data_IF_694733285056
#
_entry.id   IF_694733285056
#
_cell.length_a   1.000
_cell.length_b   1.000
_cell.length_c   1.000
_cell.angle_alpha   90.00
_cell.angle_beta   90.00
_cell.angle_gamma   90.00
#
_symmetry.space_group_name_H-M   'P 1'
#
loop_
_entity.id
_entity.type
_entity.pdbx_description
1 polymer ?
#
# COMPACT_ATOMS: atom_id res chain seq x y z
N UNK A 1 15.50 -13.84 -6.31
CA UNK A 1 15.54 -12.76 -7.93
C UNK A 1 16.18 -11.16 -7.33
N UNK A 2 16.04 -10.44 -8.21
CA UNK A 2 16.61 -8.78 -8.10
C UNK A 2 15.43 -8.15 -8.57
N UNK A 3 15.34 -7.40 -7.19
CA UNK A 3 14.20 -6.45 -7.76
C UNK A 3 14.83 -4.67 -7.45
N UNK A 4 14.61 -4.05 -8.30
CA UNK A 4 15.02 -2.86 -7.97
C UNK A 4 14.15 -1.63 -8.52
N UNK A 5 13.92 -0.22 -7.44
CA UNK A 5 13.26 0.73 -7.18
C UNK A 5 13.38 2.13 -6.89
N UNK A 6 12.73 3.02 -6.59
CA UNK A 6 12.98 4.00 -5.68
C UNK A 6 11.68 5.18 -5.40
N UNK A 7 12.13 6.38 -5.08
CA UNK A 7 11.17 7.24 -5.62
C UNK A 7 11.02 7.48 -6.21
N UNK A 8 9.43 8.48 -6.56
CA UNK A 8 9.13 9.12 -7.68
C UNK A 8 9.90 10.22 -8.27
N UNK A 9 10.83 10.96 -7.63
CA UNK A 9 11.57 11.52 -7.72
C UNK A 9 13.20 11.35 -8.06
N UNK A 10 13.53 10.47 -7.89
CA UNK A 10 14.80 9.32 -8.36
C UNK A 10 16.04 9.68 -7.13
N UNK A 11 15.84 10.97 -5.85
CA UNK A 11 16.74 11.00 -5.14
C UNK A 11 16.68 10.18 -3.82
N UNK A 12 15.67 8.98 -4.61
CA UNK A 12 15.99 7.42 -3.53
C UNK A 12 15.55 5.90 -4.26
N UNK A 13 16.74 5.18 -4.33
CA UNK A 13 16.72 4.35 -4.93
C UNK A 13 17.36 2.97 -4.30
N UNK A 14 16.70 2.18 -4.50
CA UNK A 14 17.21 0.47 -3.63
C UNK A 14 17.13 -0.67 -4.60
N UNK A 15 17.73 -1.34 -3.99
CA UNK A 15 17.86 -2.53 -4.78
C UNK A 15 17.40 -3.80 -3.49
N UNK A 16 16.96 -5.41 -3.85
CA UNK A 16 16.11 -5.82 -2.96
C UNK A 16 16.93 -7.47 -3.57
N UNK A 17 17.61 -8.74 -3.11
CA UNK A 17 18.07 -9.48 -3.52
C UNK A 17 17.58 -10.75 -2.68
N UNK A 18 17.15 -11.63 -3.57
CA UNK A 18 16.58 -12.91 -2.86
C UNK A 18 15.28 -13.14 -3.12
N UNK A 19 14.53 -14.37 -2.47
CA UNK A 19 13.24 -15.01 -2.88
C UNK A 19 12.08 -14.01 -2.34
N UNK A 20 11.23 -14.04 -2.60
CA UNK A 20 10.43 -13.41 -2.02
C UNK A 20 9.86 -13.88 -1.19
N UNK A 21 9.81 -13.78 0.48
CA UNK A 21 8.75 -14.29 1.51
C UNK A 21 7.50 -13.61 1.30
N UNK A 22 6.45 -13.16 0.91
CA UNK A 22 5.16 -12.97 0.55
C UNK A 22 5.11 -11.53 -0.39
N UNK A 23 4.11 -11.95 -1.39
CA UNK A 23 3.68 -11.43 -2.23
C UNK A 23 1.88 -11.40 -1.73
N UNK A 24 1.80 -9.55 -1.16
CA UNK A 24 -0.34 -9.82 -1.03
C UNK A 24 -0.52 -8.16 -1.38
N UNK A 25 -1.91 -8.03 -1.20
CA UNK A 25 -2.43 -6.68 -0.84
C UNK A 25 -3.02 -6.74 0.55
N UNK A 26 -3.03 -5.33 0.55
CA UNK A 26 -3.41 -5.12 2.59
C UNK A 26 -4.47 -3.61 2.57
N UNK A 27 -5.67 -4.32 2.79
CA UNK A 27 -6.72 -3.40 2.73
C UNK A 27 -6.52 -2.72 4.09
N UNK A 28 -5.96 -2.84 4.80
CA UNK A 28 -6.09 -2.29 6.74
C UNK A 28 -5.88 -0.56 6.20
N UNK A 29 -6.77 0.22 7.09
CA UNK A 29 -6.72 1.63 7.77
C UNK A 29 -5.99 2.30 7.01
N UNK A 30 -4.37 1.83 7.69
CA UNK A 30 -3.37 2.45 7.55
C UNK A 30 -2.61 2.42 6.17
N UNK A 31 -2.61 1.18 5.82
CA UNK A 31 -2.84 0.66 4.47
C UNK A 31 -3.46 1.74 3.48
N UNK A 32 -4.23 2.03 3.59
CA UNK A 32 -5.52 2.96 2.58
C UNK A 32 -4.84 4.47 2.86
N UNK A 33 -4.78 4.81 3.87
CA UNK A 33 -3.69 6.07 4.28
C UNK A 33 -2.72 6.55 3.67
N UNK A 34 -1.78 5.45 3.07
CA UNK A 34 -0.52 5.39 2.35
C UNK A 34 -0.50 5.37 1.02
N UNK A 35 -1.28 4.89 0.57
CA UNK A 35 -1.92 4.22 -1.11
C UNK A 35 -2.70 5.10 -1.79
N UNK A 36 -3.27 6.57 -0.77
CA UNK A 36 -4.69 7.34 -0.74
C UNK A 36 -5.57 6.66 -1.41
N UNK A 37 -6.33 5.83 -0.44
CA UNK A 37 -7.43 4.81 -0.20
C UNK A 37 -7.38 3.40 -0.88
N UNK A 38 -6.56 3.05 -2.19
CA UNK A 38 -6.69 1.77 -2.41
C UNK A 38 -6.01 0.81 -1.31
N UNK A 39 -5.47 -0.86 -1.07
CA UNK A 39 -5.13 -1.40 -0.84
C UNK A 39 -3.63 -1.04 -0.69
N UNK A 40 -2.89 -1.39 -0.54
CA UNK A 40 -1.50 -1.00 -0.60
C UNK A 40 -0.82 -2.67 -0.49
N UNK A 41 -0.43 -2.57 -2.42
CA UNK A 41 0.37 -3.86 -2.50
C UNK A 41 1.99 -4.14 -2.27
N UNK A 42 2.47 -5.10 -1.64
CA UNK A 42 3.99 -4.93 -1.19
C UNK A 42 4.51 -6.35 -1.73
N UNK A 43 5.74 -6.10 -1.46
CA UNK A 43 6.51 -7.78 -1.72
C UNK A 43 7.24 -7.91 -0.39
N UNK A 44 7.36 -8.68 0.50
CA UNK A 44 8.66 -8.57 1.11
C UNK A 44 9.29 -9.49 1.28
N UNK A 45 10.75 -8.83 1.23
CA UNK A 45 11.94 -9.49 0.63
C UNK A 45 13.12 -9.77 1.94
N UNK A 46 13.55 -10.79 2.07
CA UNK A 46 14.75 -10.77 2.81
C UNK A 46 15.34 -9.36 3.36
N UNK A 47 15.76 -9.32 4.31
CA UNK A 47 15.80 -7.82 4.80
C UNK A 47 17.89 -7.89 4.31
N UNK A 48 18.54 -9.19 4.35
CA UNK A 48 19.55 -9.14 3.94
C UNK A 48 20.12 -9.18 2.56
N UNK A 49 18.67 -8.93 1.91
CA UNK A 49 19.08 -8.83 0.68
C UNK A 49 19.00 -7.40 -0.03
N UNK A 50 18.18 -6.74 1.02
CA UNK A 50 17.92 -4.82 1.11
C UNK A 50 19.34 -4.39 1.15
N UNK A 51 19.33 -3.28 0.15
CA UNK A 51 20.04 -2.08 0.47
C UNK A 51 19.97 -0.35 -0.20
N UNK A 52 19.88 0.49 0.05
CA UNK A 52 19.50 1.67 -0.30
C UNK A 52 20.91 1.71 -0.92
N UNK A 53 20.80 2.46 -2.52
CA UNK A 53 22.01 2.48 -3.19
C UNK A 53 22.19 4.15 -3.62
N UNK A 54 21.12 4.73 -3.54
CA UNK A 54 21.06 6.55 -3.70
C UNK A 54 19.74 6.98 -2.31
N UNK A 55 20.28 8.13 -2.02
CA UNK A 55 19.52 8.50 -0.81
C UNK A 55 19.43 7.89 0.33
N UNK A 56 18.85 8.90 1.01
CA UNK A 56 18.39 8.37 2.64
C UNK A 56 16.78 8.51 3.33
N UNK A 57 16.20 7.64 3.06
CA UNK A 57 14.42 7.87 3.28
C UNK A 57 14.19 7.94 4.60
N UNK A 58 13.53 9.29 4.52
CA UNK A 58 13.04 9.59 6.07
C UNK A 58 11.84 8.41 6.99
N UNK A 59 12.31 8.23 8.50
CA UNK A 59 11.63 6.68 9.22
C UNK A 59 10.37 7.92 9.77
N UNK A 60 9.20 7.08 9.91
CA UNK A 60 8.58 7.36 10.66
C UNK A 60 7.99 5.93 11.16
N UNK A 61 7.72 6.12 13.01
CA UNK A 61 7.34 4.86 13.58
C UNK A 61 6.38 5.52 14.47
N UNK A 62 5.10 4.95 15.00
CA UNK A 62 4.06 5.66 16.05
C UNK A 62 4.47 4.99 17.32
N UNK A 63 4.54 6.49 18.14
CA UNK A 63 4.88 5.95 19.54
C UNK A 63 3.51 5.53 20.36
N UNK A 64 2.59 5.76 19.98
CA UNK A 64 1.44 5.39 20.99
C UNK A 64 1.12 3.47 20.44
N UNK A 65 1.78 2.85 19.73
CA UNK A 65 1.47 1.67 19.72
C UNK A 65 2.53 0.73 20.13
N UNK A 66 2.61 -0.24 20.92
CA UNK A 66 3.63 -1.38 20.96
C UNK A 66 4.87 -2.06 20.28
N UNK A 67 3.80 -2.46 19.31
CA UNK A 67 4.64 -3.11 17.93
C UNK A 67 4.34 -2.07 16.45
N UNK A 68 4.40 -0.95 16.94
CA UNK A 68 4.51 -0.05 15.60
C UNK A 68 6.08 -0.20 14.55
N UNK A 69 5.10 -0.23 13.13
CA UNK A 69 5.83 -0.18 12.31
C UNK A 69 6.79 0.61 11.87
N UNK A 70 7.91 0.50 10.71
CA UNK A 70 8.70 1.58 11.19
C UNK A 70 8.47 2.05 9.38
N UNK A 71 7.95 3.11 9.08
CA UNK A 71 7.52 3.42 7.09
C UNK A 71 9.19 4.06 7.30
N UNK A 72 9.47 3.93 6.32
CA UNK A 72 10.37 4.50 5.39
C UNK A 72 9.99 5.36 4.00
N UNK A 73 10.15 6.79 3.59
CA UNK A 73 9.70 7.03 2.77
C UNK A 73 10.63 8.49 2.47
N UNK A 74 10.26 8.84 1.04
CA UNK A 74 11.32 9.68 0.71
C UNK A 74 10.57 10.85 0.91
N UNK A 75 11.66 11.97 1.54
CA UNK A 75 11.13 13.15 2.46
C UNK A 75 10.80 14.44 1.27
N UNK A 76 11.66 14.59 0.35
CA UNK A 76 11.25 15.01 -0.97
C UNK A 76 10.07 15.19 -1.42
N UNK A 77 9.53 13.93 -1.88
CA UNK A 77 8.42 13.68 -3.14
C UNK A 77 7.47 13.05 -2.21
N UNK A 78 7.38 11.96 -0.93
CA UNK A 78 6.98 11.76 0.40
C UNK A 78 5.93 10.25 -0.28
N UNK A 79 6.79 9.60 -1.26
CA UNK A 79 6.67 8.27 -1.65
C UNK A 79 7.20 7.07 -0.61
N UNK A 80 6.23 6.50 -0.25
CA UNK A 80 6.46 5.48 0.78
C UNK A 80 7.31 4.49 -0.22
N UNK A 81 8.22 4.19 0.73
CA UNK A 81 9.36 2.80 -0.01
C UNK A 81 9.05 1.34 0.13
N UNK A 82 9.46 1.15 1.84
CA UNK A 82 9.84 0.40 2.86
C UNK A 82 9.23 0.27 3.64
N UNK A 83 8.33 -0.91 4.77
CA UNK A 83 7.89 -0.94 5.73
C UNK A 83 8.57 -2.34 6.38
N UNK A 84 9.60 -1.69 7.47
CA UNK A 84 10.04 -2.29 8.39
C UNK A 84 8.93 -3.00 9.90
N UNK A 85 9.17 -4.04 9.75
CA UNK A 85 7.89 -4.76 11.28
C UNK A 85 8.97 -5.23 12.21
N UNK A 86 8.98 -4.79 13.11
CA UNK A 86 9.46 -4.98 14.40
C UNK A 86 9.85 -6.99 14.67
N UNK A 87 10.84 -7.67 14.89
CA UNK A 87 10.79 -8.63 15.07
C UNK A 87 10.56 -9.69 13.66
N UNK A 88 10.44 -9.28 12.58
CA UNK A 88 10.81 -9.67 10.91
C UNK A 88 11.47 -9.28 10.52
N UNK A 89 12.96 -10.14 9.85
CA UNK A 89 14.15 -9.71 9.53
C UNK A 89 13.28 -9.75 7.57
N UNK A 90 12.66 -8.55 7.52
CA UNK A 90 12.03 -8.59 6.38
C UNK A 90 12.16 -7.16 6.00
N UNK A 91 12.23 -6.91 4.33
CA UNK A 91 11.93 -5.26 3.99
C UNK A 91 11.04 -5.61 3.28
N UNK A 92 10.04 -4.84 3.41
CA UNK A 92 8.37 -4.59 2.82
C UNK A 92 8.29 -3.59 2.02
N UNK A 93 8.59 -4.14 0.74
CA UNK A 93 8.56 -2.89 -0.22
C UNK A 93 7.47 -2.79 -1.07
N UNK A 94 7.79 -1.47 -1.37
CA UNK A 94 5.54 -0.80 -2.16
C UNK A 94 5.67 -0.89 -3.53
N UNK A 95 4.88 -2.18 -4.03
CA UNK A 95 4.54 -2.58 -5.61
C UNK A 95 5.12 -1.50 -6.46
N UNK A 96 4.25 -0.29 -6.44
CA UNK A 96 4.07 1.07 -7.01
C UNK A 96 5.91 2.21 -7.19
N UNK A 97 6.92 1.72 -6.04
CA UNK A 97 8.15 1.92 -6.38
C UNK A 97 8.90 1.43 -7.00
N UNK A 98 8.84 -0.02 -7.71
CA UNK A 98 9.61 -1.06 -8.23
C UNK A 98 9.14 -0.64 -10.26
N UNK A 99 11.43 -0.41 -10.80
CA UNK A 99 11.28 -0.31 -11.95
C UNK A 99 10.32 -1.24 -12.50
N UNK A 100 10.31 -2.41 -12.72
CA UNK A 100 10.10 -3.47 -12.93
C UNK A 100 8.19 -4.11 -12.13
N UNK A 101 7.28 -3.11 -12.27
CA UNK A 101 6.07 -3.93 -11.30
C UNK A 101 5.32 -4.92 -11.98
N UNK A 102 5.82 -5.10 -13.02
CA UNK A 102 5.42 -6.97 -13.95
C UNK A 102 5.61 -7.75 -12.79
N UNK A 103 6.47 -7.66 -12.46
CA UNK A 103 7.49 -8.88 -11.24
C UNK A 103 6.54 -9.46 -9.72
N UNK A 104 5.30 -8.70 -9.72
CA UNK A 104 4.11 -8.70 -8.95
C UNK A 104 3.20 -9.28 -9.00
N UNK A 105 3.13 -10.87 -8.37
CA UNK A 105 1.96 -11.68 -8.38
C UNK A 105 1.75 -11.55 -7.26
N UNK A 106 0.56 -11.42 -6.71
CA UNK A 106 -0.40 -11.32 -5.33
C UNK A 106 -0.33 -12.60 -5.26
N UNK A 107 -0.12 -13.01 -4.13
CA UNK A 107 -0.43 -14.28 -3.71
C UNK A 107 -2.23 -14.72 -3.19
N UNK A 108 -2.21 -13.39 -2.18
CA UNK A 108 -2.83 -13.16 -1.01
C UNK A 108 -3.54 -11.48 -0.47
N UNK A 109 -4.60 -11.57 -0.54
CA UNK A 109 -5.36 -10.04 0.57
C UNK A 109 -5.41 -10.53 1.63
N UNK A 110 -5.50 -9.58 2.77
CA UNK A 110 -5.26 -9.27 4.27
C UNK A 110 -6.05 -8.29 4.48
N UNK A 111 -6.59 -8.13 5.75
CA UNK A 111 -7.62 -7.35 5.87
C UNK A 111 -8.75 -6.84 5.41
N UNK A 112 -9.57 -7.81 4.18
CA UNK A 112 -10.11 -7.66 3.29
C UNK A 112 -11.85 -7.27 3.63
N UNK A 113 -12.24 -7.00 5.57
CA UNK A 113 -13.19 -6.49 5.53
C UNK A 113 -13.21 -5.60 5.64
N UNK A 114 -11.92 -4.35 5.92
CA UNK A 114 -11.76 -3.13 5.70
C UNK A 114 -11.85 -2.43 4.20
N UNK A 115 -11.88 -3.21 3.42
CA UNK A 115 -11.30 -2.60 1.51
C UNK A 115 -12.51 -1.51 1.24
N UNK A 116 -14.00 -1.45 1.91
CA UNK A 116 -14.77 -0.12 2.05
C UNK A 116 -15.14 -0.17 0.21
N UNK A 117 -14.85 -0.69 -0.17
CA UNK A 117 -14.98 -0.66 -2.16
C UNK A 117 -15.41 -1.84 -2.34
N UNK A 118 -16.34 -1.54 -3.54
CA UNK A 118 -17.12 -3.15 -3.49
C UNK A 118 -16.25 -4.07 -4.54
N UNK A 119 -16.21 -5.63 -3.84
CA UNK A 119 -15.10 -6.25 -4.52
C UNK A 119 -15.20 -6.34 -6.00
N UNK A 120 -14.06 -6.29 -6.49
CA UNK A 120 -13.93 -5.83 -8.21
C UNK A 120 -14.61 -7.06 -8.82
N UNK A 121 -15.62 -7.13 -9.28
CA UNK A 121 -16.74 -8.24 -10.32
C UNK A 121 -15.59 -8.58 -11.09
N UNK A 122 -14.17 -8.14 -11.73
CA UNK A 122 -13.72 -8.51 -13.10
C UNK A 122 -12.58 -9.16 -12.69
N UNK A 123 -11.90 -9.49 -11.36
CA UNK A 123 -10.88 -10.44 -11.85
C UNK A 123 -9.63 -10.34 -10.86
N UNK A 124 -9.62 -10.94 -9.70
CA UNK A 124 -8.21 -12.10 -9.67
C UNK A 124 -8.87 -13.11 -8.75
N UNK A 125 -9.91 -14.05 -8.97
CA UNK A 125 -10.28 -15.60 -8.63
C UNK A 125 -9.17 -15.89 -7.98
N UNK A 126 -8.25 -16.24 -7.73
CA UNK A 126 -7.10 -16.73 -7.71
C UNK A 126 -6.65 -15.85 -6.23
N UNK A 127 -6.44 -14.96 -5.69
CA UNK A 127 -6.06 -14.45 -4.33
C UNK A 127 -6.71 -14.23 -2.86
N UNK A 128 -6.08 -15.80 -2.55
CA UNK A 128 -6.77 -16.41 -1.21
C UNK A 128 -6.76 -15.45 -0.21
N UNK A 129 -7.77 -15.16 0.51
CA UNK A 129 -7.96 -14.61 2.00
C UNK A 129 -6.78 -14.92 3.04
N UNK A 130 -5.78 -14.44 3.55
CA UNK A 130 -4.82 -14.72 5.04
C UNK A 130 -5.02 -14.44 5.79
N UNK A 131 -5.97 -15.34 6.72
CA UNK A 131 -5.91 -15.20 8.05
C UNK A 131 -4.41 -15.37 8.61
N UNK A 132 -3.93 -14.61 9.05
CA UNK A 132 -2.30 -15.03 9.89
C UNK A 132 -1.05 -15.27 9.23
N UNK A 133 -1.38 -14.59 8.27
CA UNK A 133 0.26 -14.70 6.87
C UNK A 133 1.38 -14.33 8.05
N UNK A 134 1.56 -13.57 9.32
CA UNK A 134 2.79 -12.69 9.68
C UNK A 134 3.30 -13.36 11.01
N UNK A 135 2.72 -14.05 11.21
CA UNK A 135 3.12 -14.67 12.96
C UNK A 135 2.67 -12.99 14.30
N UNK A 136 1.75 -12.37 13.63
CA UNK A 136 0.61 -11.61 14.32
C UNK A 136 -0.56 -11.91 15.02
N UNK A 137 -0.54 -12.01 16.16
CA UNK A 137 -1.48 -13.07 16.78
C UNK A 137 -2.77 -12.89 16.52
N UNK A 138 -3.70 -13.38 16.12
CA UNK A 138 -5.06 -13.63 15.42
C UNK A 138 -5.87 -13.67 16.40
N UNK A 139 -5.66 -12.53 17.39
CA UNK A 139 -6.50 -11.95 18.66
C UNK A 139 -8.07 -11.78 17.44
N UNK A 140 -8.80 -12.54 17.44
CA UNK A 140 -10.15 -12.37 17.01
C UNK A 140 -10.76 -10.59 16.88
N UNK A 141 -10.08 -9.77 16.83
CA UNK A 141 -10.26 -8.55 16.63
C UNK A 141 -9.26 -8.09 15.26
N UNK A 142 -9.64 -7.93 14.04
CA UNK A 142 -9.39 -7.57 13.05
C UNK A 142 -8.70 -6.53 12.25
N UNK A 143 -8.15 -5.77 13.58
CA UNK A 143 -7.79 -4.95 13.64
C UNK A 143 -6.26 -5.13 13.28
N UNK A 144 -5.43 -4.79 12.23
CA UNK A 144 -3.93 -4.47 12.46
C UNK A 144 -3.34 -4.40 13.42
N UNK A 145 -2.91 -5.13 14.08
CA UNK A 145 -1.64 -4.84 15.19
C UNK A 145 -1.41 -3.45 15.15
N UNK A 146 -1.70 -2.41 15.70
CA UNK A 146 -1.11 -0.81 15.55
C UNK A 146 -2.61 -0.10 15.53
N UNK A 147 -4.02 -0.22 15.21
CA UNK A 147 -4.78 0.87 15.28
C UNK A 147 -5.74 0.72 16.59
N UNK A 148 -5.63 1.82 16.97
CA UNK A 148 -6.73 2.25 18.11
C UNK A 148 -7.76 1.99 17.66
N UNK A 149 -8.77 1.66 18.86
CA UNK A 149 -10.20 1.29 18.64
C UNK A 149 -10.85 2.57 18.28
N UNK A 150 -10.84 2.97 17.06
CA UNK A 150 -12.03 4.15 16.69
C UNK A 150 -13.34 4.18 17.44
N UNK A 151 -13.73 4.33 18.81
CA UNK A 151 -14.95 4.61 18.75
C UNK A 151 -15.86 4.61 17.63
N UNK A 152 -16.51 3.75 17.27
CA UNK A 152 -17.42 4.15 15.74
C UNK A 152 -18.09 5.32 15.90
N UNK A 153 -17.81 6.38 15.85
CA UNK A 153 -19.13 7.56 15.60
C UNK A 153 -19.82 6.91 14.53
N UNK A 154 -21.25 6.59 14.90
CA UNK A 154 -22.33 6.60 14.08
C UNK A 154 -22.21 7.00 12.75
N UNK A 155 -22.75 6.35 11.77
CA UNK A 155 -22.51 6.94 10.07
C UNK A 155 -23.18 7.45 10.20
N UNK A 156 -22.81 8.65 9.54
CA UNK A 156 -23.55 10.04 9.46
C UNK A 156 -25.02 9.75 8.68
N UNK A 157 -26.21 10.41 9.21
CA UNK A 157 -27.02 9.90 8.82
C UNK A 157 -27.41 10.38 7.06
N UNK A 158 -28.13 9.58 6.32
CA UNK A 158 -27.97 10.40 4.80
C UNK A 158 -28.68 11.77 4.89
N UNK A 159 -28.50 12.64 5.04
CA UNK A 159 -28.86 14.21 4.50
C UNK A 159 -29.26 13.60 2.77
N UNK A 160 -30.88 14.03 2.69
CA UNK A 160 -30.76 13.84 0.89
C UNK A 160 -30.26 15.51 0.34
N UNK A 161 -28.65 15.42 0.18
CA UNK A 161 -28.45 16.67 -0.68
C UNK A 161 -28.66 16.59 -2.37
N UNK A 162 -29.10 17.74 -3.21
CA UNK A 162 -29.59 17.63 -4.57
C UNK A 162 -28.62 17.33 -5.08
N UNK A 163 -28.93 16.57 -6.00
CA UNK A 163 -28.53 15.19 -6.97
C UNK A 163 -26.90 16.10 -7.43
N UNK A 164 -25.95 15.71 -7.17
CA UNK A 164 -24.78 16.06 -8.71
C UNK A 164 -24.70 14.70 -8.70
N UNK A 165 -24.78 15.51 -10.43
CA UNK A 165 -24.76 14.22 -11.58
C UNK A 165 -23.37 14.07 -11.33
N UNK A 166 -23.23 12.51 -11.81
CA UNK A 166 -22.23 11.93 -12.11
C UNK A 166 -22.41 12.01 -12.99
N UNK A 167 -21.07 12.42 -14.08
CA UNK A 167 -20.55 13.03 -15.40
C UNK A 167 -20.56 11.43 -15.79
N UNK A 168 -21.43 10.44 -16.21
CA UNK A 168 -21.11 9.30 -17.15
C UNK A 168 -20.22 9.32 -18.09
N UNK A 169 -19.78 8.66 -18.63
CA UNK A 169 -18.56 8.69 -19.56
C UNK A 169 -18.88 8.11 -20.63
N UNK A 170 -19.44 9.48 -21.47
CA UNK A 170 -20.11 9.46 -22.94
C UNK A 170 -18.92 9.85 -23.65
N UNK A 171 -18.42 8.97 -24.87
CA UNK A 171 -17.31 8.58 -25.66
C UNK A 171 -17.86 9.52 -26.63
N UNK A 172 -16.83 10.75 -26.63
CA UNK A 172 -16.84 11.48 -27.35
C UNK A 172 -15.72 12.35 -28.14
N UNK A 173 -14.71 11.56 -29.02
CA UNK A 173 -13.61 12.28 -29.60
C UNK A 173 -14.01 13.56 -29.99
N UNK A 174 -13.03 14.55 -29.54
CA UNK A 174 -12.48 15.81 -30.65
C UNK A 174 -11.48 16.21 -29.71
N UNK A 175 -10.57 17.26 -30.56
CA UNK A 175 -8.99 17.00 -30.02
C UNK A 175 -8.91 17.95 -28.54
N UNK A 176 -8.19 18.02 -27.89
CA UNK A 176 -7.48 18.62 -27.02
C UNK A 176 -6.28 20.01 -27.34
N UNK A 177 -7.44 21.33 -27.30
CA UNK A 177 -6.54 22.58 -27.86
C UNK A 177 -5.52 23.28 -26.82
N UNK A 178 -4.31 23.27 -26.71
CA UNK A 178 -3.69 24.01 -26.13
C UNK A 178 -2.71 23.71 -25.38
N UNK A 179 -1.85 23.01 -26.12
CA UNK A 179 -0.21 23.31 -26.54
C UNK A 179 0.10 24.97 -26.60
N UNK A 180 0.75 25.71 -26.07
CA UNK A 180 1.21 27.25 -26.12
C UNK A 180 2.63 27.29 -25.64
N UNK A 181 3.74 27.30 -25.97
CA UNK A 181 5.02 27.25 -26.10
C UNK A 181 5.99 27.26 -27.28
N UNK A 182 6.93 28.23 -27.09
CA UNK A 182 7.14 29.34 -26.75
C UNK A 182 6.70 30.64 -28.02
#
# INVERSE_FOLDING_TARGET
>A
MRLEGGCYCGEVRYVAEGDPMMQAQCHCRECQYISGGAPNTFIAMPAAGFSYITGQPKQFTRKDLERAVTREFCAECGTHLVTKVPGLPAAILKVGTLDEPAQFHPQMAIYTRHAGVPRDPGGHEDIREAAGALGAPISGNSSCPGLPRLRGRSPLRRGEGPGMNVLGYGRMGRGWPGQARP
#
